data_IF_274742587341
#
_entry.id   IF_274742587341
#
_cell.length_a   1.000
_cell.length_b   1.000
_cell.length_c   1.000
_cell.angle_alpha   90.00
_cell.angle_beta   90.00
_cell.angle_gamma   90.00
#
_symmetry.space_group_name_H-M   'P 1'
#
loop_
_entity.id
_entity.type
_entity.pdbx_description
1 polymer ?
#
# COMPACT_ATOMS: atom_id res chain seq x y z
N UNK A 1 -7.28 -26.39 -2.77
CA UNK A 1 -8.06 -25.82 -2.46
C UNK A 1 -7.65 -24.69 -0.68
N UNK A 2 -6.40 -24.46 -0.53
CA UNK A 2 -5.58 -23.51 0.76
C UNK A 2 -5.29 -22.15 0.32
N UNK A 3 -4.92 -21.96 -0.77
CA UNK A 3 -4.68 -20.65 -1.39
C UNK A 3 -5.61 -19.52 -1.82
N UNK A 4 -7.14 -20.01 -1.39
CA UNK A 4 -8.04 -19.43 -2.62
C UNK A 4 -8.20 -18.41 -1.26
N UNK A 5 -8.41 -18.18 0.22
CA UNK A 5 -8.78 -17.29 1.06
C UNK A 5 -7.38 -16.48 1.57
N UNK A 6 -6.13 -17.21 1.10
CA UNK A 6 -5.51 -16.57 1.02
C UNK A 6 -5.19 -15.07 0.26
N UNK A 7 -5.37 -15.44 -1.21
CA UNK A 7 -5.26 -14.63 -2.10
C UNK A 7 -6.68 -13.44 -2.36
N UNK A 8 -7.78 -14.06 -1.78
CA UNK A 8 -8.80 -13.20 -1.39
C UNK A 8 -8.68 -12.30 -0.38
N UNK A 9 -8.15 -12.42 1.05
CA UNK A 9 -7.19 -11.65 1.77
C UNK A 9 -6.31 -10.91 1.34
N UNK A 10 -5.53 -11.19 0.61
CA UNK A 10 -4.46 -10.19 0.00
C UNK A 10 -5.08 -9.57 -1.15
N UNK A 11 -5.63 -9.93 -2.02
CA UNK A 11 -6.27 -9.30 -2.96
C UNK A 11 -7.51 -8.30 -2.31
N UNK A 12 -8.21 -8.13 -1.14
CA UNK A 12 -9.18 -7.52 -0.63
C UNK A 12 -8.57 -6.49 0.12
N UNK A 13 -7.08 -6.84 0.79
CA UNK A 13 -5.73 -6.03 1.64
C UNK A 13 -5.64 -5.17 0.47
N UNK A 14 -5.16 -5.76 -1.02
CA UNK A 14 -4.82 -4.77 -1.97
C UNK A 14 -5.70 -3.92 -2.53
N UNK A 15 -6.84 -4.52 -2.33
CA UNK A 15 -8.03 -3.30 -2.22
C UNK A 15 -8.47 -2.37 -1.68
N UNK A 16 -8.11 -2.33 -0.56
CA UNK A 16 -8.22 -1.23 0.31
C UNK A 16 -7.30 -0.71 0.85
N UNK A 17 -6.17 -1.09 0.75
CA UNK A 17 -4.99 -0.44 1.25
C UNK A 17 -4.13 -0.29 -0.36
N UNK A 18 -4.37 -0.56 -1.68
CA UNK A 18 -4.06 -0.56 -2.70
C UNK A 18 -4.85 0.40 -3.67
N UNK A 19 -4.29 2.07 -3.07
CA UNK A 19 -4.39 3.20 -4.13
C UNK A 19 -3.55 3.31 -5.03
N UNK A 20 -3.37 1.98 -6.09
CA UNK A 20 -2.43 1.50 -7.22
C UNK A 20 -1.30 2.92 -7.04
N UNK A 21 -1.23 3.31 -7.73
CA UNK A 21 -0.49 4.58 -8.11
C UNK A 21 -0.15 5.39 -7.32
N UNK A 22 -1.63 5.97 -6.78
CA UNK A 22 -1.66 7.18 -5.93
C UNK A 22 -1.05 6.59 -4.64
N UNK A 23 -1.36 5.09 -3.73
CA UNK A 23 -0.74 4.67 -3.17
C UNK A 23 0.67 4.99 -2.97
N UNK A 24 1.27 4.50 -3.78
CA UNK A 24 2.74 4.39 -3.89
C UNK A 24 3.16 6.28 -4.30
N UNK A 25 2.65 6.47 -4.31
CA UNK A 25 3.03 8.18 -4.61
C UNK A 25 2.29 8.99 -3.32
N UNK A 26 1.76 8.60 -2.40
CA UNK A 26 1.12 8.35 -1.14
C UNK A 26 2.50 8.09 0.02
N UNK A 27 2.57 6.77 -0.09
CA UNK A 27 3.98 6.19 0.44
C UNK A 27 5.35 6.62 0.42
N UNK A 28 5.54 7.11 -0.55
CA UNK A 28 6.67 7.68 -1.26
C UNK A 28 6.55 9.41 -0.39
N UNK A 29 5.37 10.16 -0.60
CA UNK A 29 5.59 11.51 0.37
C UNK A 29 5.77 11.30 1.19
N UNK A 30 4.69 10.23 2.47
CA UNK A 30 4.92 10.07 3.35
C UNK A 30 6.59 9.67 4.34
N UNK A 31 7.39 8.88 3.47
CA UNK A 31 8.46 8.87 3.38
C UNK A 31 9.39 9.59 3.49
N UNK A 32 9.55 10.58 2.30
CA UNK A 32 10.35 11.52 1.89
C UNK A 32 9.93 12.68 3.49
N UNK A 33 9.04 12.74 3.77
CA UNK A 33 8.58 13.87 4.69
C UNK A 33 9.11 13.14 6.36
N UNK A 34 9.15 11.76 5.82
CA UNK A 34 10.00 10.94 7.27
C UNK A 34 11.19 11.62 7.73
N UNK A 35 11.84 11.40 6.36
CA UNK A 35 13.42 11.30 6.28
C UNK A 35 13.92 12.81 6.85
N UNK A 36 13.07 14.07 6.88
CA UNK A 36 12.98 14.84 6.95
C UNK A 36 13.07 15.70 5.87
N UNK A 37 13.33 15.81 4.99
CA UNK A 37 13.51 16.55 3.70
C UNK A 37 12.28 17.52 3.77
N UNK A 38 11.37 18.01 4.32
CA UNK A 38 10.50 19.11 4.00
C UNK A 38 10.86 19.92 5.28
N UNK A 39 11.40 19.84 6.37
CA UNK A 39 11.99 20.37 7.55
C UNK A 39 13.50 20.91 7.61
#
# INVERSE_FOLDING_TARGET
MRGIFKALLAGWGAKKLGFGCFGTIIAFIIIYYLLGYVF
#
